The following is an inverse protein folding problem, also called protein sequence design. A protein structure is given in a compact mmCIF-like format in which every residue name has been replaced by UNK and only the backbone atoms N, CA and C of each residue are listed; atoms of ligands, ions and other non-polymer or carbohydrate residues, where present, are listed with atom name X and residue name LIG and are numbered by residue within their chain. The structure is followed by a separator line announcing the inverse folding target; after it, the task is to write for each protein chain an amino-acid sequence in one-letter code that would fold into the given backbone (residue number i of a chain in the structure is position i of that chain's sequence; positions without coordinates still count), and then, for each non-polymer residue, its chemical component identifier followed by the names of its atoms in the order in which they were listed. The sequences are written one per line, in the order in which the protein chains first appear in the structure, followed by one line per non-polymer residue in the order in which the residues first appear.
data_IF_676752192105
#
_entry.id   IF_676752192105
#
_cell.length_a   1.000
_cell.length_b   1.000
_cell.length_c   1.000
_cell.angle_alpha   90.00
_cell.angle_beta   90.00
_cell.angle_gamma   90.00
#
_symmetry.space_group_name_H-M   'P 1'
#
loop_
_entity.id
_entity.type
_entity.pdbx_description
1 polymer ?
#
# COMPACT_ATOMS: atom_id res chain seq x y z
N UNK A 1 -26.18 5.50 -0.49
CA UNK A 1 -25.50 4.94 -0.18
C UNK A 1 -24.67 5.04 0.14
N UNK A 2 -23.81 4.28 -0.16
CA UNK A 2 -22.22 4.24 -0.07
C UNK A 2 -21.86 4.95 -0.37
N UNK A 3 -21.00 5.31 -0.29
CA UNK A 3 -19.27 6.03 -1.43
C UNK A 3 -18.71 5.67 -1.27
N UNK A 4 -17.61 5.97 -2.01
CA UNK A 4 -16.06 5.51 -2.12
C UNK A 4 -15.29 5.82 -0.35
N UNK A 5 -15.81 7.16 -0.02
CA UNK A 5 -15.33 7.32 1.29
C UNK A 5 -15.68 6.44 2.46
N UNK A 6 -16.55 5.57 2.18
CA UNK A 6 -17.22 4.47 3.25
C UNK A 6 -16.29 2.81 2.96
N UNK A 7 -15.61 2.82 1.65
CA UNK A 7 -15.02 1.74 1.76
C UNK A 7 -13.74 1.77 1.82
N UNK A 8 -12.97 3.10 1.96
CA UNK A 8 -12.02 3.23 2.84
C UNK A 8 -11.71 3.27 4.04
N UNK A 9 -12.83 3.52 4.74
CA UNK A 9 -12.66 3.72 6.51
C UNK A 9 -13.05 2.07 6.63
N UNK A 10 -13.34 0.96 5.60
CA UNK A 10 -13.40 -0.10 6.00
C UNK A 10 -12.61 -1.11 6.04
N UNK A 11 -11.69 -0.91 4.85
CA UNK A 11 -10.38 -1.36 4.69
C UNK A 11 -9.32 -1.61 5.70
N UNK A 12 -9.31 -2.59 6.53
CA UNK A 12 -8.43 -3.22 7.00
C UNK A 12 -7.04 -3.21 7.52
N UNK A 13 -6.42 -2.92 7.93
CA UNK A 13 -4.72 -2.65 7.98
C UNK A 13 -4.04 -3.61 7.79
N UNK A 14 -4.68 -5.02 7.69
CA UNK A 14 -4.30 -6.37 6.84
C UNK A 14 -4.62 -7.03 6.10
N UNK A 15 -5.62 -5.68 5.77
CA UNK A 15 -6.29 -6.40 3.80
C UNK A 15 -5.34 -6.43 2.89
N UNK A 16 -5.15 -7.90 2.37
CA UNK A 16 -4.19 -7.70 1.00
C UNK A 16 -4.94 -6.93 -0.12
N UNK A 17 -4.19 -5.90 -0.40
CA UNK A 17 -4.70 -4.81 -1.61
C UNK A 17 -3.13 -5.12 -2.93
N UNK A 18 -4.12 -5.18 -3.98
CA UNK A 18 -3.36 -4.71 -5.27
C UNK A 18 -2.75 -3.39 -4.76
N UNK A 19 -1.57 -3.44 -5.38
CA UNK A 19 -0.66 -2.39 -5.40
C UNK A 19 -1.51 -1.09 -5.54
N UNK A 20 -2.24 -0.68 -6.59
CA UNK A 20 -2.25 0.61 -7.39
C UNK A 20 -3.60 0.78 -6.27
N UNK A 21 -4.56 -0.13 -5.70
CA UNK A 21 -5.13 0.25 -4.73
C UNK A 21 -4.48 0.76 -3.44
N UNK A 22 -3.70 -0.05 -3.05
CA UNK A 22 -3.19 0.53 -2.19
C UNK A 22 -2.19 1.74 -2.17
N UNK A 23 -1.77 1.92 -2.91
CA UNK A 23 -0.60 3.28 -3.09
C UNK A 23 -2.00 4.47 -3.61
N UNK A 24 -3.54 4.15 -3.42
CA UNK A 24 -4.25 5.49 -4.03
C UNK A 24 -5.01 5.73 -2.20
N UNK A 25 -5.09 4.59 -1.53
CA UNK A 25 -5.37 4.50 -0.36
C UNK A 25 -4.57 5.23 0.86
N UNK A 26 -3.06 4.60 0.39
CA UNK A 26 -2.19 5.17 1.37
C UNK A 26 -1.72 6.61 1.17
N UNK A 27 -1.64 7.14 -0.50
CA UNK A 27 -1.34 8.25 -0.56
C UNK A 27 -2.24 8.80 -1.90
N UNK A 28 -3.36 9.59 -0.88
CA UNK A 28 -4.63 10.21 -1.80
C UNK A 28 -4.02 11.02 -3.01
N UNK A 29 -2.63 12.09 -2.60
CA UNK A 29 -2.52 13.16 -3.04
C UNK A 29 -1.94 12.46 -4.64
N UNK A 30 -1.87 10.97 -5.23
CA UNK A 30 -1.55 10.54 -6.02
C UNK A 30 0.03 10.71 -5.76
N UNK A 31 0.45 10.73 -5.09
CA UNK A 31 2.47 10.97 -5.25
C UNK A 31 3.05 9.82 -4.88
N UNK A 32 1.87 8.50 -4.78
CA UNK A 32 2.34 7.07 -4.82
C UNK A 32 2.25 6.35 -5.81
N UNK A 33 3.28 5.56 -6.72
CA UNK A 33 2.46 4.55 -8.01
C UNK A 33 2.89 3.01 -7.50
N UNK A 34 2.92 2.53 -8.56
CA UNK A 34 2.73 0.95 -8.45
C UNK A 34 4.57 0.74 -8.69
N UNK A 35 5.25 1.29 -9.58
CA UNK A 35 6.86 1.59 -9.32
C UNK A 35 7.34 2.25 -8.39
N UNK A 36 6.88 2.97 -7.37
CA UNK A 36 7.66 3.34 -6.49
C UNK A 36 7.27 2.55 -5.34
N UNK A 37 6.29 1.60 -5.11
CA UNK A 37 6.28 0.51 -4.33
C UNK A 37 7.01 -0.47 -4.78
N UNK A 38 7.33 -0.94 -5.64
CA UNK A 38 8.11 -2.14 -6.10
C UNK A 38 9.81 -1.98 -5.79
N UNK A 39 9.94 -0.18 -5.98
CA UNK A 39 11.29 -0.33 -5.81
C UNK A 39 11.70 -0.08 -3.97
N UNK A 40 10.31 0.16 -2.97
CA UNK A 40 10.80 0.11 -1.95
C UNK A 40 10.73 -1.64 -1.78
N UNK A 41 9.87 -2.12 -2.22
CA UNK A 41 10.16 -3.52 -2.18
C UNK A 41 11.20 -4.20 -2.51
N UNK A 42 12.25 -3.43 -3.41
CA UNK A 42 13.26 -4.06 -4.02
C UNK A 42 14.36 -3.79 -2.62
N UNK A 43 13.94 -2.95 -2.35
CA UNK A 43 15.34 -2.41 -1.31
C UNK A 43 14.87 -2.97 0.00
N UNK A 44 13.71 -3.77 0.18
CA UNK A 44 13.66 -4.46 1.61
C UNK A 44 12.40 -3.89 2.43
N UNK A 45 12.00 -2.69 2.10
CA UNK A 45 11.70 -1.89 3.21
C UNK A 45 10.13 -2.05 3.07
N UNK A 46 10.05 -2.56 1.89
CA UNK A 46 7.63 -3.06 1.41
C UNK A 46 7.96 -4.45 1.86
N UNK A 47 6.77 -5.14 2.15
CA UNK A 47 6.49 -6.42 2.45
C UNK A 47 5.45 -6.59 1.00
N UNK A 48 5.76 -7.53 -0.18
CA UNK A 48 4.89 -7.41 -1.02
C UNK A 48 4.64 -9.03 -0.80
N UNK A 49 3.19 -9.69 -1.37
CA UNK A 49 3.25 -10.76 -1.29
C UNK A 49 2.43 -10.75 -2.87
N UNK A 50 2.78 -11.92 -3.74
CA UNK A 50 2.44 -12.69 -4.85
C UNK A 50 1.69 -13.57 -4.34
N UNK A 51 0.52 -13.48 -5.06
CA UNK A 51 -0.09 -14.77 -4.67
C UNK A 51 -0.77 -14.50 -6.13
N UNK A 52 -1.40 -15.91 -6.82
CA UNK A 52 -2.07 -16.29 -8.36
C UNK A 52 -1.55 -15.25 -9.39
N UNK A 53 -0.01 -14.59 -9.30
CA UNK A 53 0.48 -13.86 -10.38
C UNK A 53 0.31 -12.66 -10.18
N UNK A 54 -0.05 -11.92 -8.74
CA UNK A 54 -0.97 -10.76 -9.02
C UNK A 54 0.00 -10.36 -7.69
N UNK A 55 0.54 -9.12 -7.57
CA UNK A 55 1.36 -8.64 -6.36
C UNK A 55 -0.02 -7.93 -5.33
N UNK A 56 0.10 -8.07 -4.32
CA UNK A 56 -0.64 -7.57 -3.39
C UNK A 56 0.32 -6.95 -1.60
N UNK A 57 -0.10 -6.04 -1.10
CA UNK A 57 0.46 -5.50 0.11
C UNK A 57 -0.77 -4.98 0.82
N UNK A 58 -0.13 -4.87 2.27
CA UNK A 58 -1.13 -4.11 3.35
C UNK A 58 -1.03 -2.23 3.62
N UNK A 59 -1.73 -2.16 4.46
CA UNK A 59 -1.84 -0.96 4.63
C UNK A 59 -0.87 -0.86 5.63
N UNK A 60 -0.90 -2.25 6.50
CA UNK A 60 0.41 -2.36 7.81
C UNK A 60 1.37 -2.20 6.94
N UNK A 61 2.02 -3.10 6.23
CA UNK A 61 3.20 -2.93 5.37
C UNK A 61 3.20 -1.66 5.22
N UNK A 62 2.51 -0.86 4.78
CA UNK A 62 3.17 0.61 4.03
C UNK A 62 3.50 1.49 5.38
N UNK A 63 2.81 0.80 5.90
CA UNK A 63 2.79 2.16 7.29
C UNK A 63 4.47 1.78 7.84
N UNK A 64 4.49 0.48 8.11
CA UNK A 64 5.86 0.12 8.32
C UNK A 64 6.90 0.66 7.21
N UNK A 65 6.62 0.87 6.14
CA UNK A 65 7.84 1.36 5.40
C UNK A 65 7.71 2.45 5.73
N UNK A 66 7.11 3.42 5.79
CA UNK A 66 7.14 4.50 6.14
C UNK A 66 8.47 4.93 7.15
N UNK A 67 7.46 4.70 8.50
CA UNK A 67 8.47 4.14 9.69
C UNK A 67 10.58 4.35 9.30
N UNK A 68 10.45 3.38 8.18
CA UNK A 68 11.88 3.12 7.79
C UNK A 68 12.18 4.26 6.92
N UNK A 69 11.40 4.82 6.23
CA UNK A 69 11.83 6.19 5.21
C UNK A 69 11.64 7.24 5.98
N UNK A 70 11.42 7.45 7.33
CA UNK A 70 11.62 9.02 7.63
C UNK A 70 12.58 9.38 7.63
N UNK A 71 12.79 10.74 7.51
CA UNK A 71 14.18 11.21 7.14
C UNK A 71 13.77 11.79 8.41
N UNK A 72 15.51 12.07 9.20
CA UNK A 72 15.59 12.64 9.94
C UNK A 72 15.58 14.04 10.38
#
# INVERSE_FOLDING_TARGET
MRCAPQEFDKVKPDAPLRLDVAAALAYPDGSMTVSGLRREAAKGRLAIERVAGKDYTTLAAIEDMRVLCRVP
#
